data_IF_518844916846
#
_entry.id   IF_518844916846
#
_cell.length_a   1.000
_cell.length_b   1.000
_cell.length_c   1.000
_cell.angle_alpha   90.00
_cell.angle_beta   90.00
_cell.angle_gamma   90.00
#
_symmetry.space_group_name_H-M   'P 1'
#
loop_
_entity.id
_entity.type
_entity.pdbx_description
1 polymer ?
#
# COMPACT_ATOMS: atom_id res chain seq x y z
N UNK A 1 21.10 -16.04 11.50
CA UNK A 1 20.17 -17.25 11.46
C UNK A 1 18.99 -16.43 10.65
N UNK A 2 17.48 -17.08 10.94
CA UNK A 2 16.49 -15.95 10.12
C UNK A 2 15.10 -16.45 11.21
N UNK A 3 14.15 -15.54 11.04
CA UNK A 3 13.08 -15.80 12.47
C UNK A 3 12.12 -15.69 11.30
N UNK A 4 11.36 -16.78 11.45
CA UNK A 4 9.87 -17.11 10.17
C UNK A 4 8.96 -16.51 11.62
N UNK A 5 8.05 -15.51 10.95
CA UNK A 5 7.07 -15.30 11.29
C UNK A 5 5.84 -15.15 10.67
N UNK A 6 4.49 -15.24 11.24
CA UNK A 6 3.14 -15.30 10.57
C UNK A 6 2.55 -14.14 11.14
N UNK A 7 2.00 -13.03 9.89
CA UNK A 7 1.16 -11.73 10.17
C UNK A 7 -0.40 -12.09 10.13
N UNK A 8 -0.87 -12.88 10.95
CA UNK A 8 -2.26 -13.74 10.70
C UNK A 8 -3.30 -12.26 10.79
N UNK A 9 -2.97 -11.15 11.73
CA UNK A 9 -3.39 -10.16 11.72
C UNK A 9 -4.04 -9.16 10.87
N UNK A 10 -2.90 -9.47 9.48
CA UNK A 10 -3.44 -8.95 8.11
C UNK A 10 -4.89 -9.40 7.30
N UNK A 11 -4.85 -10.80 7.77
CA UNK A 11 -6.01 -11.14 7.27
C UNK A 11 -7.69 -10.85 7.15
N UNK A 12 -8.11 -10.19 7.67
CA UNK A 12 -9.06 -9.39 8.40
C UNK A 12 -9.13 -7.99 7.12
N UNK A 13 -8.07 -7.69 7.14
CA UNK A 13 -7.58 -5.95 6.37
C UNK A 13 -7.51 -6.60 4.77
N UNK A 14 -6.77 -7.64 4.52
CA UNK A 14 -6.52 -8.34 3.27
C UNK A 14 -7.85 -8.85 2.61
N UNK A 15 -8.70 -9.44 3.39
CA UNK A 15 -10.10 -9.71 3.04
C UNK A 15 -10.78 -8.54 2.47
N UNK A 16 -10.70 -7.77 3.19
CA UNK A 16 -11.56 -6.24 3.28
C UNK A 16 -10.94 -5.60 1.54
N UNK A 17 -9.67 -5.48 1.89
CA UNK A 17 -9.00 -4.81 0.22
C UNK A 17 -9.13 -5.54 -1.11
N UNK A 18 -9.57 -6.86 -0.55
CA UNK A 18 -9.71 -7.72 -1.90
C UNK A 18 -11.41 -7.47 -2.31
N UNK A 19 -11.93 -7.56 -1.43
CA UNK A 19 -13.53 -7.44 -1.33
C UNK A 19 -13.74 -6.07 -1.90
N UNK A 20 -13.09 -5.04 -2.04
CA UNK A 20 -13.44 -3.66 -2.29
C UNK A 20 -12.78 -3.42 -3.55
N UNK A 21 -12.41 -4.42 -4.44
CA UNK A 21 -11.76 -4.27 -5.55
C UNK A 21 -10.34 -3.17 -5.07
N UNK A 22 -9.56 -3.03 -4.09
CA UNK A 22 -8.55 -2.16 -4.04
C UNK A 22 -7.81 -2.70 -3.11
N UNK A 23 -6.80 -3.66 -3.49
CA UNK A 23 -6.02 -4.95 -3.45
C UNK A 23 -4.50 -4.25 -3.02
N UNK A 24 -4.46 -3.40 -1.84
CA UNK A 24 -3.73 -2.65 -1.00
C UNK A 24 -4.10 -2.41 -0.23
N UNK A 25 -2.63 -2.87 0.84
CA UNK A 25 -2.86 -2.37 2.30
C UNK A 25 -1.64 -1.41 2.37
N UNK A 26 -2.12 -0.36 3.35
CA UNK A 26 -0.91 0.41 3.92
C UNK A 26 -1.52 1.07 5.51
N UNK A 27 -0.88 0.93 6.11
CA UNK A 27 -0.93 1.67 7.45
C UNK A 27 0.33 1.31 8.46
N UNK A 28 0.45 2.09 9.35
CA UNK A 28 1.97 2.59 10.04
C UNK A 28 1.01 2.34 11.56
N UNK A 29 2.06 1.18 12.18
CA UNK A 29 2.04 0.59 13.53
C UNK A 29 3.28 1.46 14.23
N UNK A 30 3.05 2.05 15.65
CA UNK A 30 4.04 2.75 16.69
C UNK A 30 4.47 1.76 17.32
N UNK A 31 5.49 1.30 18.00
CA UNK A 31 6.01 1.38 19.19
C UNK A 31 7.09 1.58 20.05
N UNK A 32 7.10 2.28 21.24
CA UNK A 32 7.68 3.34 21.89
C UNK A 32 8.13 4.50 20.71
N UNK A 33 9.59 4.42 20.23
CA UNK A 33 9.94 5.38 19.44
C UNK A 33 9.80 4.81 17.83
N UNK A 34 9.98 3.55 18.06
CA UNK A 34 10.02 2.97 16.71
C UNK A 34 8.48 3.12 15.70
N UNK A 35 8.49 3.47 14.66
CA UNK A 35 7.42 3.61 13.60
C UNK A 35 8.00 2.71 12.49
N UNK A 36 6.54 1.67 12.07
CA UNK A 36 6.61 0.64 11.10
C UNK A 36 5.38 0.87 10.35
N UNK A 37 5.73 1.07 9.01
CA UNK A 37 4.89 1.62 8.25
C UNK A 37 4.94 0.12 7.55
N UNK A 38 3.56 -0.63 7.38
CA UNK A 38 3.72 -2.24 6.53
C UNK A 38 2.52 -1.66 5.03
N UNK A 39 3.22 -2.19 3.99
CA UNK A 39 2.58 -1.66 2.77
C UNK A 39 2.74 -3.84 2.00
N UNK A 40 1.56 -3.40 1.72
CA UNK A 40 1.14 -4.74 0.47
C UNK A 40 0.41 -4.43 -0.07
N UNK A 41 1.17 -4.79 -2.13
CA UNK A 41 0.93 -4.46 -2.77
C UNK A 41 0.25 -5.50 -3.84
N UNK A 42 -0.95 -6.05 -4.42
CA UNK A 42 -0.98 -6.83 -5.48
C UNK A 42 -0.94 -6.27 -6.56
N UNK A 43 -0.73 -6.65 -7.75
CA UNK A 43 -0.80 -6.67 -9.17
C UNK A 43 -2.04 -6.89 -9.63
N UNK A 44 -2.67 -6.56 -10.73
CA UNK A 44 -4.23 -6.81 -11.48
C UNK A 44 -3.77 -7.37 -13.13
N UNK A 45 -4.29 -7.97 -13.64
CA UNK A 45 -3.88 -7.90 -14.73
C UNK A 45 -4.48 -6.86 -15.87
N UNK A 46 -4.49 -7.12 -17.06
CA UNK A 46 -5.29 -5.70 -18.32
C UNK A 46 -6.65 -6.16 -18.30
N UNK A 47 -7.72 -7.08 -17.17
CA UNK A 47 -8.84 -6.63 -16.85
C UNK A 47 -9.01 -6.12 -15.86
N UNK A 48 -8.27 -5.40 -15.41
CA UNK A 48 -8.24 -5.40 -13.41
C UNK A 48 -8.18 -6.27 -12.48
N UNK A 49 -8.37 -7.51 -12.84
CA UNK A 49 -8.46 -8.46 -11.92
C UNK A 49 -7.26 -8.47 -11.34
N UNK A 50 -7.19 -8.98 -9.87
CA UNK A 50 -6.22 -9.55 -8.88
C UNK A 50 -5.59 -10.58 -9.85
N UNK A 51 -3.98 -10.49 -9.58
CA UNK A 51 -3.35 -11.64 -10.16
C UNK A 51 -2.78 -11.96 -8.93
N UNK A 52 -3.44 -13.39 -8.44
CA UNK A 52 -2.84 -14.35 -7.56
C UNK A 52 -1.56 -14.92 -7.81
N UNK A 53 -0.66 -14.76 -7.04
CA UNK A 53 1.15 -14.76 -7.19
C UNK A 53 2.28 -14.43 -5.69
N UNK A 54 3.47 -14.33 -5.92
CA UNK A 54 3.96 -14.15 -5.16
C UNK A 54 3.83 -12.50 -4.73
N UNK A 55 3.25 -12.49 -3.25
CA UNK A 55 3.06 -11.63 -2.68
C UNK A 55 3.81 -11.07 -1.91
N UNK A 56 4.25 -9.84 -1.70
CA UNK A 56 5.24 -9.71 -0.97
C UNK A 56 4.84 -8.06 -0.17
N UNK A 57 5.33 -8.44 1.47
CA UNK A 57 5.44 -7.45 2.58
C UNK A 57 6.69 -6.68 2.68
N UNK A 58 6.05 -5.25 2.21
CA UNK A 58 7.74 -3.94 2.83
C UNK A 58 6.86 -3.97 3.68
N UNK A 59 7.90 -3.57 4.80
CA UNK A 59 8.20 -3.11 6.25
C UNK A 59 9.35 -1.29 6.36
N UNK A 60 8.50 -0.73 6.17
CA UNK A 60 9.33 0.77 6.19
C UNK A 60 9.24 0.69 7.33
N UNK A 61 10.72 0.88 8.11
CA UNK A 61 11.17 1.47 9.53
C UNK A 61 10.96 2.98 9.02
N UNK A 62 10.19 3.53 9.49
CA UNK A 62 9.68 4.96 9.24
C UNK A 62 10.77 6.00 10.32
N UNK A 63 11.60 5.84 10.85
CA UNK A 63 12.55 6.39 11.92
C UNK A 63 13.46 7.19 11.06
N UNK A 64 14.26 5.48 10.69
CA UNK A 64 15.46 5.29 10.13
C UNK A 64 15.11 5.18 8.52
N UNK A 65 14.14 5.20 7.98
CA UNK A 65 14.04 5.34 6.37
C UNK A 65 14.29 4.24 6.09
N UNK A 66 14.70 2.57 6.25
CA UNK A 66 14.82 1.40 6.01
C UNK A 66 13.64 1.13 5.52
N UNK A 67 13.99 0.01 4.30
CA UNK A 67 13.01 -0.86 3.77
C UNK A 67 13.31 -2.71 3.93
N UNK A 68 12.42 -2.94 4.71
CA UNK A 68 12.86 -4.78 5.25
C UNK A 68 11.50 -4.98 3.96
N UNK A 69 11.85 -6.09 2.83
CA UNK A 69 11.42 -6.72 1.65
C UNK A 69 10.93 -7.85 1.99
N UNK A 70 9.72 -8.65 2.50
CA UNK A 70 9.79 -9.72 3.16
C UNK A 70 8.85 -10.38 1.55
N UNK A 71 9.38 -11.56 1.05
CA UNK A 71 8.02 -12.37 0.09
C UNK A 71 7.34 -13.14 0.86
N UNK A 72 5.96 -13.27 1.11
CA UNK A 72 5.02 -14.00 1.51
C UNK A 72 4.77 -15.28 1.26
N UNK A 73 4.25 -15.88 2.56
CA UNK A 73 4.55 -17.04 1.89
C UNK A 73 3.04 -17.69 2.91
N UNK A 74 2.34 -18.94 2.69
CA UNK A 74 1.13 -19.28 2.92
C UNK A 74 -0.05 -19.15 1.70
N UNK A 75 -1.47 -19.83 2.64
CA UNK A 75 -1.90 -19.46 1.93
C UNK A 75 -3.33 -18.34 2.62
N UNK A 76 -2.78 -16.98 1.74
CA UNK A 76 -3.28 -15.33 2.54
C UNK A 76 -4.91 -16.09 2.51
N UNK A 77 -5.46 -16.08 1.38
CA UNK A 77 -6.81 -15.84 0.93
C UNK A 77 -7.53 -16.38 2.05
N UNK A 78 -7.74 -18.01 1.85
CA UNK A 78 -8.13 -19.03 2.73
C UNK A 78 -8.08 -19.66 4.28
N UNK A 79 -6.42 -19.34 4.75
CA UNK A 79 -5.96 -19.88 5.62
C UNK A 79 -5.69 -18.37 6.54
N UNK A 80 -5.08 -17.70 6.04
CA UNK A 80 -5.05 -16.50 6.31
C UNK A 80 -3.49 -16.09 7.01
N UNK A 81 -2.57 -17.14 6.24
CA UNK A 81 -1.49 -17.19 6.70
C UNK A 81 -0.69 -15.90 5.71
N UNK A 82 -0.11 -15.33 6.12
CA UNK A 82 1.07 -14.20 6.09
C UNK A 82 2.36 -14.46 6.41
N UNK A 83 3.22 -15.49 6.14
CA UNK A 83 4.44 -16.07 6.47
C UNK A 83 5.60 -15.30 5.86
N UNK A 84 6.73 -14.89 6.83
CA UNK A 84 7.78 -14.45 6.59
C UNK A 84 8.84 -14.45 7.22
N UNK A 85 10.15 -14.74 6.28
CA UNK A 85 11.72 -14.86 7.07
C UNK A 85 12.17 -13.31 7.19
N UNK A 86 12.70 -13.43 7.96
CA UNK A 86 13.81 -11.70 8.59
C UNK A 86 14.89 -12.42 9.03
N UNK A 87 16.20 -11.38 8.09
CA UNK A 87 17.27 -12.31 8.79
C UNK A 87 17.65 -11.56 9.81
N UNK A 88 18.74 -11.65 10.20
CA UNK A 88 19.82 -10.99 11.61
C UNK A 88 20.21 -9.59 11.16
N UNK A 89 20.01 -9.37 9.61
CA UNK A 89 20.40 -7.82 9.37
C UNK A 89 19.19 -7.18 9.29
N UNK A 90 18.24 -7.76 9.16
CA UNK A 90 16.54 -7.18 9.22
C UNK A 90 16.11 -7.02 11.09
N UNK A 91 16.30 -7.97 11.95
CA UNK A 91 16.44 -7.37 12.86
C UNK A 91 17.52 -6.64 13.22
N UNK A 92 18.14 -5.76 12.82
CA UNK A 92 19.45 -5.02 13.26
C UNK A 92 18.58 -3.65 12.99
N UNK A 93 17.97 -3.72 11.82
CA UNK A 93 17.33 -2.74 11.13
C UNK A 93 16.18 -2.15 12.35
N UNK A 94 15.16 -3.13 12.74
CA UNK A 94 14.32 -3.55 13.57
C UNK A 94 14.79 -2.59 14.93
N UNK A 95 15.81 -2.79 15.22
CA UNK A 95 16.45 -2.86 16.71
C UNK A 95 17.26 -1.17 16.73
N UNK A 96 17.37 -0.94 15.29
CA UNK A 96 17.63 0.29 14.78
C UNK A 96 17.23 1.62 15.29
N UNK A 97 15.85 1.11 14.05
CA UNK A 97 14.78 1.32 14.57
C UNK A 97 13.79 1.72 15.69
N UNK A 98 13.81 0.75 16.68
CA UNK A 98 13.46 1.01 17.77
C UNK A 98 14.46 2.17 18.72
N UNK A 99 15.50 2.26 18.58
CA UNK A 99 16.49 3.26 19.03
C UNK A 99 17.29 2.31 19.77
N UNK A 100 17.62 0.61 19.74
CA UNK A 100 17.86 -0.01 20.85
C UNK A 100 19.52 0.38 20.20
N UNK A 101 20.53 0.64 20.69
CA UNK A 101 21.59 0.44 20.41
C UNK A 101 22.14 -0.79 20.56
N UNK A 102 23.60 -0.95 19.53
CA UNK A 102 24.65 -2.57 20.51
C UNK A 102 24.50 -2.52 21.75
N UNK A 103 24.02 -1.80 22.89
CA UNK A 103 24.53 -2.59 24.02
C UNK A 103 23.31 -3.02 24.45
N UNK A 104 24.03 -4.84 25.24
CA UNK A 104 23.41 -5.73 25.68
C UNK A 104 23.00 -5.81 27.52
N UNK A 105 23.22 -3.89 27.41
CA UNK A 105 22.82 -3.48 29.52
C UNK A 105 21.25 -3.53 29.14
N UNK A 106 20.11 -3.72 28.20
CA UNK A 106 18.95 -3.21 28.50
C UNK A 106 18.69 -4.95 28.54
N UNK A 107 16.76 -4.85 28.66
CA UNK A 107 15.97 -5.90 28.37
C UNK A 107 16.66 -6.57 27.05
N UNK A 108 16.60 -7.42 27.40
CA UNK A 108 16.98 -8.52 26.26
C UNK A 108 16.07 -8.32 24.65
N UNK A 109 16.15 -7.51 24.13
CA UNK A 109 15.55 -7.71 23.17
C UNK A 109 14.93 -8.82 22.30
N UNK A 110 13.79 -9.39 22.03
CA UNK A 110 13.49 -10.33 21.33
C UNK A 110 13.00 -10.16 19.90
N UNK A 111 13.36 -10.15 18.67
CA UNK A 111 12.18 -9.81 17.50
C UNK A 111 10.81 -10.30 17.60
N UNK A 112 11.04 -11.77 17.96
CA UNK A 112 9.72 -12.61 18.07
C UNK A 112 8.25 -12.45 18.80
N UNK A 113 9.07 -11.13 19.85
CA UNK A 113 8.09 -11.05 20.81
C UNK A 113 7.30 -9.34 20.18
N UNK A 114 8.33 -9.00 19.25
CA UNK A 114 8.04 -7.28 18.82
C UNK A 114 6.97 -7.76 17.98
N UNK A 115 7.35 -8.66 16.85
CA UNK A 115 6.71 -8.79 15.95
C UNK A 115 5.24 -9.29 16.09
N UNK A 116 5.24 -10.29 17.38
CA UNK A 116 3.49 -10.41 17.95
C UNK A 116 3.13 -9.41 18.17
N UNK A 117 3.72 -8.34 19.22
CA UNK A 117 3.19 -7.61 19.98
C UNK A 117 2.07 -6.37 18.61
N UNK A 118 2.92 -6.34 17.52
CA UNK A 118 2.82 -5.61 16.36
C UNK A 118 1.55 -6.35 15.52
N UNK A 119 1.30 -7.57 15.57
CA UNK A 119 0.69 -8.79 14.09
C UNK A 119 -0.77 -8.13 15.01
N UNK A 120 -1.01 -7.99 16.74
CA UNK A 120 -1.73 -7.81 17.55
C UNK A 120 -2.40 -6.38 17.30
N UNK A 121 -2.21 -5.41 16.88
CA UNK A 121 -2.55 -4.03 16.95
C UNK A 121 -3.06 -3.81 15.34
N UNK A 122 -2.61 -4.54 14.38
CA UNK A 122 -2.82 -4.83 12.58
C UNK A 122 -4.29 -4.03 12.86
N UNK A 123 -4.81 -3.61 12.21
CA UNK A 123 -6.44 -2.78 12.41
C UNK A 123 -6.74 -3.93 11.10
N UNK A 124 -8.31 -4.36 12.09
CA UNK A 124 -8.79 -5.22 10.87
C UNK A 124 -9.34 -4.35 9.48
N UNK A 125 -9.42 -3.12 9.54
CA UNK A 125 -10.50 -2.37 8.70
C UNK A 125 -9.60 -1.28 8.12
N UNK A 126 -8.62 -0.90 6.92
CA UNK A 126 -8.07 0.41 6.32
C UNK A 126 -9.04 0.90 5.62
N UNK A 127 -9.52 1.87 5.70
CA UNK A 127 -9.79 3.05 5.01
C UNK A 127 -9.08 3.29 3.99
N UNK A 128 -9.53 3.85 2.53
CA UNK A 128 -8.70 4.40 1.40
C UNK A 128 -7.79 5.63 1.69
N UNK A 129 -8.82 6.64 2.70
CA UNK A 129 -8.41 7.92 2.88
C UNK A 129 -6.81 7.44 3.95
N UNK A 130 -6.67 6.68 5.05
CA UNK A 130 -5.75 6.28 5.51
C UNK A 130 -4.67 5.59 4.33
N UNK A 131 -5.00 4.97 3.75
CA UNK A 131 -4.32 4.37 2.95
C UNK A 131 -3.40 5.22 2.01
N UNK A 132 -4.43 6.25 0.94
CA UNK A 132 -3.77 7.78 0.71
C UNK A 132 -2.69 8.34 2.00
N UNK A 133 -2.99 8.45 2.59
CA UNK A 133 -2.19 9.46 3.71
C UNK A 133 -1.03 8.66 4.16
N UNK A 134 -0.73 7.19 4.19
CA UNK A 134 0.67 6.40 4.59
C UNK A 134 0.93 6.49 3.13
N UNK A 135 0.71 6.49 1.63
CA UNK A 135 1.36 6.49 0.59
C UNK A 135 2.06 7.52 0.37
N UNK A 136 1.25 9.28 0.91
CA UNK A 136 1.59 10.34 0.66
C UNK A 136 2.90 10.80 1.52
N UNK A 137 2.45 9.97 3.01
CA UNK A 137 3.84 10.41 3.69
C UNK A 137 5.06 9.87 3.34
N UNK A 138 5.34 8.12 2.83
CA UNK A 138 5.78 7.64 2.32
C UNK A 138 6.33 7.53 0.45
N UNK A 139 5.77 8.61 0.10
CA UNK A 139 5.96 8.54 -1.28
C UNK A 139 6.99 8.84 -1.42
N UNK A 140 8.42 8.83 -1.29
CA UNK A 140 9.89 8.65 -1.86
C UNK A 140 9.89 7.39 -1.69
N UNK A 141 10.14 7.07 -0.76
CA UNK A 141 10.26 5.43 -0.33
C UNK A 141 9.48 4.31 -0.98
N UNK A 142 8.39 4.33 -1.18
CA UNK A 142 7.39 3.95 -1.90
C UNK A 142 7.70 4.07 -3.56
N UNK A 143 8.05 4.86 -3.97
CA UNK A 143 8.51 5.16 -5.30
C UNK A 143 10.12 4.50 -5.66
N UNK A 144 10.66 4.69 -4.66
CA UNK A 144 11.79 3.97 -4.46
C UNK A 144 12.09 2.43 -4.46
N UNK A 145 11.27 1.65 -3.93
CA UNK A 145 11.73 0.53 -3.14
C UNK A 145 10.35 -0.44 -3.88
N UNK A 146 9.43 0.00 -4.46
CA UNK A 146 8.41 -0.47 -4.98
C UNK A 146 7.31 0.00 -6.42
N UNK A 147 8.41 0.14 -7.11
CA UNK A 147 8.02 1.40 -8.65
C UNK A 147 7.17 0.22 -9.53
N UNK A 148 7.50 -1.19 -9.40
CA UNK A 148 6.66 -2.17 -9.92
C UNK A 148 5.00 -2.26 -9.97
N UNK A 149 4.36 -1.29 -8.50
CA UNK A 149 3.57 -1.68 -7.87
C UNK A 149 2.82 -0.50 -8.64
N UNK A 150 3.57 0.46 -9.50
CA UNK A 150 2.83 2.11 -9.95
C UNK A 150 2.84 1.78 -11.30
N UNK A 151 1.29 1.83 -12.29
CA UNK A 151 1.39 1.63 -13.59
C UNK A 151 1.77 2.74 -14.44
N UNK A 152 3.42 2.65 -15.08
CA UNK A 152 3.79 3.54 -16.21
C UNK A 152 5.04 4.13 -14.84
N UNK A 153 5.79 4.02 -13.83
CA UNK A 153 6.60 4.88 -12.95
C UNK A 153 7.03 6.22 -13.08
N UNK A 154 7.47 6.45 -14.65
CA UNK A 154 7.93 7.60 -15.28
C UNK A 154 6.84 8.67 -15.59
N UNK A 155 5.50 8.10 -15.48
CA UNK A 155 4.17 9.56 -16.09
C UNK A 155 4.13 9.65 -14.65
N UNK A 156 4.39 10.53 -14.04
CA UNK A 156 3.92 10.99 -12.43
C UNK A 156 2.60 12.55 -12.58
N UNK A 157 2.34 13.17 -13.72
CA UNK A 157 1.08 13.85 -13.33
C UNK A 157 0.14 13.31 -14.57
N UNK A 158 -1.20 13.65 -13.81
CA UNK A 158 -2.67 13.66 -14.14
C UNK A 158 -2.97 14.32 -15.17
N UNK A 159 -3.10 13.66 -16.29
CA UNK A 159 -3.75 13.93 -17.35
C UNK A 159 -5.08 14.08 -17.84
N UNK A 160 -5.91 12.87 -17.44
CA UNK A 160 -6.93 12.87 -18.12
C UNK A 160 -7.91 11.47 -17.58
N UNK A 161 -9.11 11.50 -17.12
CA UNK A 161 -9.84 10.50 -17.01
C UNK A 161 -10.80 9.88 -17.95
N UNK A 162 -11.00 8.33 -18.29
CA UNK A 162 -12.11 8.28 -19.22
C UNK A 162 -12.15 7.02 -19.16
N UNK A 163 -13.41 5.91 -20.00
CA UNK A 163 -13.57 4.99 -19.95
C UNK A 163 -12.78 3.81 -20.65
N UNK A 164 -12.94 2.72 -19.58
CA UNK A 164 -12.25 1.66 -20.25
C UNK A 164 -12.91 0.60 -20.98
N UNK A 165 -12.71 -0.33 -22.30
CA UNK A 165 -13.36 -1.21 -22.65
C UNK A 165 -14.29 -1.99 -22.01
N UNK A 166 -15.51 -2.00 -22.51
CA UNK A 166 -16.41 -3.55 -22.11
C UNK A 166 -15.76 -4.45 -21.02
N UNK A 167 -16.04 -5.17 -19.89
CA UNK A 167 -15.73 -5.92 -19.31
C UNK A 167 -14.45 -5.84 -17.87
N UNK A 168 -13.71 -4.45 -18.92
CA UNK A 168 -12.54 -3.76 -17.99
C UNK A 168 -13.12 -3.38 -16.62
N UNK A 169 -12.12 -3.40 -16.07
CA UNK A 169 -12.00 -2.80 -14.48
C UNK A 169 -10.64 -1.69 -14.56
N UNK A 170 -11.05 -0.67 -13.45
CA UNK A 170 -9.63 0.13 -13.31
C UNK A 170 -8.77 -0.68 -12.64
N UNK A 171 -7.32 -0.36 -13.36
CA UNK A 171 -6.45 -1.20 -12.72
C UNK A 171 -6.20 -0.43 -11.34
N UNK A 172 -5.60 -1.51 -9.92
CA UNK A 172 -4.99 -0.52 -9.24
C UNK A 172 -3.45 0.52 -9.02
N UNK A 173 -2.81 -0.02 -10.01
CA UNK A 173 -1.56 -0.01 -9.96
C UNK A 173 -1.45 1.44 -10.93
N UNK A 174 -3.05 1.94 -11.39
CA UNK A 174 -2.74 2.76 -12.06
C UNK A 174 -3.39 3.99 -11.62
N UNK A 175 -4.55 3.89 -10.83
CA UNK A 175 -5.14 4.74 -9.66
C UNK A 175 -4.24 4.57 -8.47
N UNK A 176 -3.65 3.67 -7.89
CA UNK A 176 -2.86 4.04 -6.34
C UNK A 176 -2.02 5.65 -6.82
N UNK A 177 -1.65 5.73 -7.94
CA UNK A 177 -1.19 7.00 -8.28
C UNK A 177 -1.73 8.17 -7.84
N UNK A 178 -2.71 8.03 -7.88
CA UNK A 178 -3.70 9.35 -7.32
C UNK A 178 -3.27 10.10 -6.22
N UNK A 179 -2.70 8.79 -4.96
CA UNK A 179 -2.69 8.82 -3.89
C UNK A 179 -1.50 9.44 -3.33
N UNK A 180 -0.70 9.67 -4.45
CA UNK A 180 0.74 10.29 -4.75
C UNK A 180 0.49 12.09 -4.96
N UNK A 181 -0.85 12.23 -5.00
CA UNK A 181 -1.03 13.75 -5.76
C UNK A 181 -1.10 14.73 -4.64
N UNK A 182 -0.66 16.02 -4.18
CA UNK A 182 -0.85 16.92 -3.21
C UNK A 182 -2.21 17.55 -3.34
N UNK A 183 -3.70 16.74 -2.88
CA UNK A 183 -4.45 17.20 -3.21
C UNK A 183 -5.52 16.62 -1.85
N UNK A 184 -6.40 16.87 -1.67
CA UNK A 184 -7.16 16.57 -0.42
C UNK A 184 -7.66 14.96 -0.44
N UNK A 185 -7.07 14.08 0.85
CA UNK A 185 -7.28 13.14 0.78
C UNK A 185 -8.54 12.57 0.70
N UNK A 186 -9.56 13.12 1.19
CA UNK A 186 -11.18 13.15 0.91
C UNK A 186 -11.36 12.80 -0.54
N UNK A 187 -11.04 13.96 -1.19
CA UNK A 187 -11.33 14.24 -2.63
C UNK A 187 -10.76 13.00 -3.54
N UNK A 188 -9.33 12.36 -3.56
CA UNK A 188 -9.00 12.10 -4.02
C UNK A 188 -9.95 10.25 -3.79
N UNK A 189 -9.98 9.54 -2.68
CA UNK A 189 -11.03 8.64 -2.21
C UNK A 189 -12.48 8.57 -3.25
N UNK A 190 -13.29 10.08 -3.08
CA UNK A 190 -14.24 10.12 -3.60
C UNK A 190 -13.82 9.76 -5.07
N UNK A 191 -12.89 10.34 -5.90
CA UNK A 191 -12.84 10.43 -7.65
C UNK A 191 -12.76 9.31 -7.63
N UNK A 192 -11.28 8.19 -6.60
CA UNK A 192 -11.57 6.68 -6.68
C UNK A 192 -13.07 5.86 -6.97
N UNK A 193 -13.48 6.16 -6.21
CA UNK A 193 -15.01 5.58 -5.60
C UNK A 193 -15.85 5.69 -7.14
N UNK A 194 -15.78 6.99 -7.11
CA UNK A 194 -16.60 7.39 -8.65
C UNK A 194 -15.87 6.67 -9.74
N UNK A 195 -14.63 6.46 -10.27
CA UNK A 195 -14.19 6.40 -11.40
C UNK A 195 -14.56 4.56 -10.98
N UNK A 196 -14.03 3.60 -10.56
CA UNK A 196 -14.90 2.65 -10.04
C UNK A 196 -15.94 2.57 -10.51
N UNK A 197 -16.90 3.03 -9.63
CA UNK A 197 -18.57 2.82 -10.50
C UNK A 197 -19.03 3.33 -11.76
N UNK A 198 -18.49 3.90 -12.09
CA UNK A 198 -18.90 4.18 -13.97
C UNK A 198 -17.86 3.44 -14.94
N UNK A 199 -16.65 2.90 -13.91
CA UNK A 199 -15.80 1.74 -15.22
C UNK A 199 -15.11 2.57 -15.71
N UNK A 200 -14.12 3.52 -15.23
CA UNK A 200 -13.67 4.82 -15.68
C UNK A 200 -11.94 4.44 -15.03
N UNK A 201 -10.91 4.91 -15.94
CA UNK A 201 -9.81 4.90 -15.33
C UNK A 201 -8.81 6.58 -15.44
N UNK A 202 -7.66 6.56 -15.10
CA UNK A 202 -6.82 8.03 -14.90
C UNK A 202 -5.71 7.49 -16.10
N UNK A 203 -5.32 8.51 -16.76
CA UNK A 203 -4.65 8.84 -17.86
C UNK A 203 -3.01 9.42 -17.18
N UNK A 204 -1.82 8.98 -17.66
CA UNK A 204 -0.58 9.81 -16.56
C UNK A 204 0.10 10.36 -18.04
N UNK A 205 1.23 11.16 -17.56
CA UNK A 205 1.64 11.42 -18.36
C UNK A 205 3.23 12.62 -17.65
N UNK A 206 4.75 12.11 -18.46
CA UNK A 206 5.92 12.16 -17.68
C UNK A 206 5.77 14.16 -17.55
N UNK A 207 5.39 14.72 -18.31
CA UNK A 207 5.13 16.51 -18.74
C UNK A 207 4.33 17.00 -17.66
N UNK A 208 4.67 18.12 -17.27
CA UNK A 208 3.36 18.63 -16.58
C UNK A 208 2.67 19.41 -17.38
N UNK A 209 1.52 18.67 -17.06
CA UNK A 209 -0.07 19.94 -17.87
C UNK A 209 -0.02 21.26 -17.27
N UNK A 210 -0.41 22.25 -18.51
CA UNK A 210 -0.83 23.35 -18.17
C UNK A 210 -1.57 23.87 -17.61
N UNK A 211 -2.56 23.12 -16.90
CA UNK A 211 -3.57 23.37 -16.30
C UNK A 211 -4.42 22.47 -14.82
N UNK A 212 -4.85 22.80 -14.21
CA UNK A 212 -4.75 21.87 -12.95
C UNK A 212 -6.25 20.16 -13.39
N UNK A 213 -4.93 19.22 -13.68
CA UNK A 213 -5.98 17.98 -14.24
C UNK A 213 -6.85 17.78 -13.10
N UNK A 214 -6.53 17.48 -12.01
CA UNK A 214 -7.47 16.86 -11.05
C UNK A 214 -8.83 17.76 -10.49
N UNK A 215 -8.13 19.10 -10.58
CA UNK A 215 -9.73 19.67 -10.91
C UNK A 215 -10.80 19.72 -11.98
N UNK A 216 -10.54 19.51 -13.03
CA UNK A 216 -11.28 19.37 -14.05
C UNK A 216 -11.56 17.81 -14.71
N UNK A 217 -11.30 16.56 -13.82
CA UNK A 217 -11.66 15.42 -14.12
C UNK A 217 -12.39 14.99 -12.62
N UNK A 218 -12.21 15.83 -11.67
CA UNK A 218 -13.05 15.67 -10.46
C UNK A 218 -14.26 16.20 -10.42
N UNK A 219 -14.26 17.57 -11.10
CA UNK A 219 -15.85 18.24 -12.11
C UNK A 219 -16.31 17.39 -13.21
N UNK A 220 -15.45 16.60 -13.84
CA UNK A 220 -16.46 15.38 -15.11
C UNK A 220 -16.98 14.73 -13.89
N UNK A 221 -16.07 13.90 -13.35
CA UNK A 221 -16.40 12.81 -13.14
C UNK A 221 -17.72 12.76 -12.02
N UNK A 222 -17.85 13.58 -11.38
CA UNK A 222 -18.90 14.01 -10.44
C UNK A 222 -20.19 14.06 -11.29
N UNK A 223 -20.48 14.75 -12.31
CA UNK A 223 -21.66 15.03 -13.01
C UNK A 223 -22.18 13.75 -13.87
N UNK A 224 -20.91 12.33 -13.73
CA UNK A 224 -21.15 11.14 -14.53
C UNK A 224 -22.30 10.11 -13.77
N UNK A 225 -23.28 9.83 -14.32
CA UNK A 225 -24.49 8.91 -13.54
C UNK A 225 -23.35 7.38 -13.62
N UNK A 226 -24.08 6.43 -12.28
CA UNK A 226 -23.22 5.18 -12.01
C UNK A 226 -23.85 4.28 -12.94
N UNK A 227 -23.41 3.57 -13.73
CA UNK A 227 -23.99 2.39 -14.30
C UNK A 227 -23.96 1.48 -13.30
N UNK A 228 -25.35 0.96 -13.05
CA UNK A 228 -26.02 0.19 -12.46
C UNK A 228 -25.90 -1.35 -13.15
#
# INVERSE_FOLDING_TARGET
MATEFNFTGLHPAFLEAVKRHEPSIAFTLTDGVGKFTFLLFMKTDSSGKIVWGQLELFILLARTQRMIRCKLLGNHKNAGDFKVRLTDDDEQKVREELGLGESTAGPAFVLRDLLAKLNVIIPASIPLEMKIAVVREHRVNIRTHCPEYFDDASKVYLLRAGPLAAGKRPREETLRKLYMLDVPREDIAALIRNLKGIRWTTYWTASVPATDKFAEIFAKVAGVPVNS
#
